data_IF_383450929181
#
_entry.id   IF_383450929181
#
_cell.length_a   1.000
_cell.length_b   1.000
_cell.length_c   1.000
_cell.angle_alpha   90.00
_cell.angle_beta   90.00
_cell.angle_gamma   90.00
#
_symmetry.space_group_name_H-M   'P 1'
#
loop_
_entity.id
_entity.type
_entity.pdbx_description
1 polymer ?
#
# COMPACT_ATOMS: atom_id res chain seq x y z
N UNK A 1 16.47 -2.93 10.87
CA UNK A 1 15.67 -3.65 11.58
C UNK A 1 13.66 -3.22 10.58
N UNK A 2 13.35 -4.03 10.53
CA UNK A 2 12.37 -3.68 8.77
C UNK A 2 11.06 -3.86 8.85
N UNK A 3 10.41 -2.71 9.17
CA UNK A 3 8.90 -2.65 8.62
C UNK A 3 8.12 -3.25 7.83
N UNK A 4 7.31 -3.88 8.17
CA UNK A 4 6.24 -4.59 6.60
C UNK A 4 4.87 -5.03 6.56
N UNK A 5 4.46 -3.88 5.77
CA UNK A 5 2.95 -4.20 5.89
C UNK A 5 2.64 -5.51 5.33
N UNK A 6 1.05 -5.91 6.58
CA UNK A 6 0.39 -7.15 6.53
C UNK A 6 -0.93 -6.83 5.90
N UNK A 7 -1.21 -7.42 5.43
CA UNK A 7 -2.88 -8.17 4.60
C UNK A 7 -2.82 -9.27 5.15
N UNK A 8 -3.70 -9.82 6.17
CA UNK A 8 -3.97 -10.82 6.54
C UNK A 8 -5.30 -11.41 6.22
N UNK A 9 -5.79 -12.55 5.79
CA UNK A 9 -6.75 -12.93 5.28
C UNK A 9 -6.41 -15.00 4.87
N UNK A 10 -7.06 -15.51 5.97
CA UNK A 10 -7.17 -16.61 6.07
C UNK A 10 -8.06 -17.50 4.89
N UNK A 11 -8.44 -18.88 4.51
CA UNK A 11 -8.41 -19.42 3.48
C UNK A 11 -10.40 -19.64 3.19
N UNK A 12 -10.22 -19.27 1.57
CA UNK A 12 -12.17 -19.34 1.37
C UNK A 12 -11.93 -18.54 -0.09
N UNK A 13 -12.22 -19.79 -1.10
CA UNK A 13 -11.75 -19.12 -2.41
C UNK A 13 -13.13 -18.07 -3.39
N UNK A 14 -12.19 -17.06 -3.41
CA UNK A 14 -12.00 -15.76 -4.49
C UNK A 14 -11.51 -14.90 -4.50
N UNK A 15 -11.34 -13.94 -5.53
CA UNK A 15 -10.31 -12.66 -5.82
C UNK A 15 -8.56 -13.03 -5.47
N UNK A 16 -8.15 -13.13 -6.60
CA UNK A 16 -6.51 -13.03 -6.71
C UNK A 16 -5.86 -11.57 -5.73
N UNK A 17 -5.87 -12.01 -4.36
CA UNK A 17 -5.46 -10.63 -3.74
C UNK A 17 -3.78 -11.33 -3.42
N UNK A 18 -2.77 -10.61 -4.03
CA UNK A 18 -1.82 -11.05 -3.57
C UNK A 18 -1.16 -10.37 -2.75
N UNK A 19 -0.18 -10.67 -1.68
CA UNK A 19 0.50 -10.31 -0.83
C UNK A 19 2.10 -10.23 -1.03
N UNK A 20 2.32 -9.29 -1.14
CA UNK A 20 3.57 -8.70 -1.41
C UNK A 20 4.69 -8.42 -0.12
N UNK A 21 5.66 -8.91 -0.32
CA UNK A 21 7.15 -8.84 0.31
C UNK A 21 7.75 -7.31 -0.13
N UNK A 22 8.49 -5.75 0.55
CA UNK A 22 8.49 -5.08 0.28
C UNK A 22 9.79 -5.46 1.46
N UNK A 23 10.96 -4.61 0.48
CA UNK A 23 12.37 -4.46 1.26
C UNK A 23 12.87 -2.88 2.19
N UNK A 24 14.02 -2.81 2.54
CA UNK A 24 13.61 -1.61 3.80
C UNK A 24 14.03 -0.08 3.20
N UNK A 25 14.21 -0.18 1.82
CA UNK A 25 13.96 1.55 1.73
C UNK A 25 13.61 1.76 0.27
N UNK A 26 12.79 0.48 -0.48
CA UNK A 26 12.08 0.96 -1.72
C UNK A 26 10.95 1.25 -1.84
N UNK A 27 11.04 2.93 -1.94
CA UNK A 27 9.72 3.49 -2.44
C UNK A 27 8.85 1.99 -3.61
N UNK A 28 7.93 1.21 -3.27
CA UNK A 28 7.65 0.38 -4.24
C UNK A 28 6.06 1.08 -5.03
N UNK A 29 6.08 1.08 -6.16
CA UNK A 29 5.24 1.48 -7.41
C UNK A 29 4.26 0.63 -7.98
N UNK A 30 2.87 0.69 -7.88
CA UNK A 30 2.51 -0.42 -8.79
C UNK A 30 1.39 0.48 -9.83
N UNK A 31 1.32 -0.31 -10.37
CA UNK A 31 0.20 0.10 -11.90
C UNK A 31 -0.90 -0.23 -11.89
N UNK A 32 -2.12 0.20 -11.49
CA UNK A 32 -3.29 -0.56 -11.44
C UNK A 32 -4.24 0.51 -12.84
N UNK A 33 -5.81 -0.50 -13.24
CA UNK A 33 -5.75 0.26 -13.96
C UNK A 33 -7.58 0.36 -13.17
N UNK A 34 -7.62 1.91 -13.36
CA UNK A 34 -8.71 1.93 -12.58
C UNK A 34 -10.09 2.73 -13.50
N UNK A 35 -11.15 2.36 -13.69
CA UNK A 35 -11.93 2.58 -14.21
C UNK A 35 -12.26 4.34 -13.69
N UNK A 36 -13.42 5.14 -14.79
CA UNK A 36 -13.84 6.57 -14.57
C UNK A 36 -14.04 6.36 -12.78
N UNK A 37 -14.18 7.72 -12.63
CA UNK A 37 -15.56 7.87 -11.25
C UNK A 37 -15.27 7.11 -9.97
N UNK A 38 -14.16 6.43 -9.79
CA UNK A 38 -13.87 5.25 -8.86
C UNK A 38 -12.94 5.54 -8.04
N UNK A 39 -13.37 5.36 -6.51
CA UNK A 39 -12.83 5.81 -5.42
C UNK A 39 -12.56 4.47 -4.98
N UNK A 40 -10.95 4.86 -4.32
CA UNK A 40 -10.48 3.54 -3.88
C UNK A 40 -9.96 3.65 -2.96
N UNK A 41 -9.96 2.80 -1.65
CA UNK A 41 -9.61 2.80 -0.65
C UNK A 41 -8.57 1.83 -0.20
N UNK A 42 -7.54 1.83 0.10
CA UNK A 42 -6.26 0.87 0.42
C UNK A 42 -5.83 1.07 2.18
N UNK A 43 -6.19 -0.48 2.59
CA UNK A 43 -5.79 -0.34 4.09
C UNK A 43 -4.45 -0.78 3.86
N UNK A 44 -3.71 -0.40 5.34
CA UNK A 44 -2.20 -0.48 4.86
C UNK A 44 -2.07 -0.47 6.51
N UNK A 45 -1.02 -1.34 6.94
CA UNK A 45 -0.69 -1.98 8.33
C UNK A 45 0.77 -2.10 8.00
N UNK A 46 2.20 -1.07 8.38
CA UNK A 46 3.20 -1.03 8.66
C UNK A 46 3.57 -2.22 10.09
N UNK A 47 4.60 -3.57 9.48
CA UNK A 47 4.99 -4.80 10.51
C UNK A 47 6.20 -4.85 10.42
N UNK A 48 7.07 -5.10 11.97
CA UNK A 48 8.54 -5.51 11.92
C UNK A 48 8.90 -7.03 11.27
N UNK A 49 9.60 -7.66 10.55
CA UNK A 49 9.85 -9.12 10.38
C UNK A 49 10.92 -9.10 10.96
N UNK A 50 10.60 -9.69 12.05
CA UNK A 50 11.62 -10.54 12.96
C UNK A 50 12.02 -11.68 12.52
N UNK A 51 13.40 -12.21 11.88
CA UNK A 51 13.88 -12.98 11.73
C UNK A 51 14.17 -14.69 12.55
N UNK A 52 14.63 -13.96 13.91
CA UNK A 52 14.73 -14.44 14.70
C UNK A 52 13.43 -15.09 15.22
N UNK A 53 12.03 -14.22 15.35
CA UNK A 53 10.88 -14.91 15.63
C UNK A 53 10.36 -15.28 14.80
N UNK A 54 10.41 -15.34 13.69
CA UNK A 54 9.65 -15.65 12.02
C UNK A 54 8.54 -14.97 12.21
N UNK A 55 7.86 -13.53 12.69
CA UNK A 55 6.77 -13.69 13.29
C UNK A 55 7.38 -11.49 12.56
N UNK A 56 5.81 -11.31 12.22
CA UNK A 56 5.79 -10.16 12.08
C UNK A 56 5.51 -9.37 13.13
N UNK A 57 6.14 -8.53 13.72
CA UNK A 57 6.03 -7.54 15.01
C UNK A 57 5.43 -5.95 14.44
N UNK A 58 5.02 -5.48 15.82
CA UNK A 58 4.70 -3.98 15.19
C UNK A 58 5.68 -3.20 14.81
N UNK A 59 5.97 -2.39 13.79
CA UNK A 59 6.77 -1.05 13.48
C UNK A 59 6.87 -0.27 14.88
N UNK A 60 7.91 0.35 15.09
CA UNK A 60 8.20 1.11 15.91
C UNK A 60 7.59 2.23 15.96
N UNK A 61 7.12 3.24 16.34
CA UNK A 61 6.65 4.30 16.63
C UNK A 61 7.91 5.71 15.81
N UNK A 62 6.83 6.19 15.49
CA UNK A 62 7.98 7.08 14.57
C UNK A 62 7.97 6.33 12.98
N UNK A 63 7.51 5.27 12.30
CA UNK A 63 7.77 4.64 10.94
C UNK A 63 6.44 4.61 10.65
N UNK A 64 6.17 5.36 9.54
CA UNK A 64 5.40 5.91 8.62
C UNK A 64 5.15 5.36 7.48
N UNK A 65 3.75 5.38 6.69
CA UNK A 65 4.24 5.18 5.18
C UNK A 65 4.16 6.52 4.10
N UNK A 66 4.20 6.39 3.02
CA UNK A 66 4.30 7.52 2.02
C UNK A 66 3.37 7.04 1.21
N UNK A 67 2.38 7.79 1.09
CA UNK A 67 1.47 7.29 -0.80
C UNK A 67 1.42 8.55 -1.46
N UNK A 68 1.92 8.11 -2.53
CA UNK A 68 2.17 8.87 -3.60
C UNK A 68 0.97 8.18 -4.88
N UNK A 69 -0.13 8.95 -5.32
CA UNK A 69 -0.39 8.10 -6.44
C UNK A 69 -0.58 9.08 -7.83
N UNK A 70 -0.79 8.81 -8.55
CA UNK A 70 -0.46 9.63 -9.88
C UNK A 70 -1.62 9.21 -11.20
N UNK A 71 -2.12 9.82 -11.84
CA UNK A 71 -3.29 8.78 -12.50
C UNK A 71 -2.68 8.96 -14.16
N UNK A 72 -3.41 8.50 -15.08
CA UNK A 72 -2.72 8.36 -16.36
C UNK A 72 -2.29 9.45 -17.09
N UNK A 73 -2.66 10.45 -16.44
CA UNK A 73 -1.97 11.56 -17.34
C UNK A 73 -0.49 12.20 -16.49
N UNK A 74 0.09 11.31 -15.88
CA UNK A 74 1.23 11.53 -14.65
C UNK A 74 1.26 12.68 -13.68
N UNK A 75 -0.41 13.00 -13.23
CA UNK A 75 -0.70 14.15 -12.60
C UNK A 75 -0.96 13.30 -11.17
N UNK A 76 -0.32 14.16 -10.23
CA UNK A 76 -0.14 13.61 -8.74
C UNK A 76 -1.56 13.77 -8.12
N UNK A 77 -2.70 12.94 -7.88
CA UNK A 77 -3.87 12.57 -7.48
C UNK A 77 -4.05 12.50 -6.48
N UNK A 78 -2.70 12.06 -4.85
CA UNK A 78 -2.83 12.15 -3.54
C UNK A 78 -1.22 12.02 -3.40
N UNK A 79 -0.54 12.76 -2.18
CA UNK A 79 0.54 13.10 -1.89
C UNK A 79 0.47 12.95 -0.64
N UNK A 80 0.86 11.92 0.30
CA UNK A 80 0.62 12.40 1.93
C UNK A 80 1.22 10.85 2.48
N UNK A 81 2.28 11.61 3.81
CA UNK A 81 2.01 10.88 4.58
C UNK A 81 1.38 10.32 5.68
N UNK A 82 1.49 9.04 5.79
CA UNK A 82 0.31 8.42 7.10
C UNK A 82 1.47 7.60 8.06
N UNK A 83 0.55 7.29 9.27
CA UNK A 83 1.15 6.55 10.28
C UNK A 83 1.82 5.00 10.16
N UNK A 84 2.04 4.51 10.86
CA UNK A 84 1.91 3.04 11.04
C UNK A 84 0.94 2.11 10.82
N UNK A 85 -0.26 2.56 10.73
CA UNK A 85 -1.03 1.98 10.48
C UNK A 85 -2.74 2.36 10.08
N UNK A 86 -3.64 2.23 9.02
CA UNK A 86 -4.44 3.03 8.81
C UNK A 86 -5.19 2.77 7.00
N UNK A 87 -6.10 3.34 6.78
CA UNK A 87 -6.55 3.44 5.49
C UNK A 87 -6.05 5.01 4.89
N UNK A 88 -5.50 4.85 3.56
CA UNK A 88 -6.06 5.72 2.24
C UNK A 88 -6.96 6.23 1.82
N UNK A 89 -7.70 6.64 0.78
CA UNK A 89 -8.80 7.37 0.08
C UNK A 89 -8.45 8.13 -1.13
N UNK A 90 -8.40 7.50 -2.42
CA UNK A 90 -8.24 8.29 -3.82
C UNK A 90 -9.30 8.42 -4.64
N UNK A 91 -9.74 9.56 -5.32
CA UNK A 91 -10.92 9.14 -6.19
C UNK A 91 -9.86 8.88 -7.72
N UNK A 92 -10.39 8.30 -8.46
CA UNK A 92 -9.79 8.89 -9.73
C UNK A 92 -10.65 9.13 -10.95
N UNK A 93 -10.56 10.08 -11.91
CA UNK A 93 -11.70 10.92 -12.56
C UNK A 93 -11.08 10.81 -13.90
N UNK A 94 -10.14 9.83 -14.83
CA UNK A 94 -9.64 9.61 -15.45
C UNK A 94 -9.48 7.63 -15.76
N UNK A 95 -10.34 7.19 -16.65
CA UNK A 95 -10.25 5.69 -16.83
C UNK A 95 -8.80 5.47 -17.24
N UNK A 96 -7.70 4.45 -16.56
CA UNK A 96 -6.89 3.83 -17.22
C UNK A 96 -5.62 3.76 -15.51
N UNK A 97 -4.23 3.48 -16.81
CA UNK A 97 -3.11 2.90 -15.54
C UNK A 97 -2.92 4.28 -14.71
N UNK A 98 -3.08 3.88 -13.29
CA UNK A 98 -2.64 4.62 -12.37
C UNK A 98 -1.52 4.17 -11.66
N UNK A 99 -0.32 5.25 -11.17
CA UNK A 99 0.56 4.90 -10.27
C UNK A 99 0.49 5.15 -9.18
N UNK A 100 0.91 3.99 -7.91
CA UNK A 100 0.38 3.58 -6.69
C UNK A 100 1.81 3.65 -6.38
N UNK A 101 2.65 4.69 -5.56
CA UNK A 101 3.92 4.30 -4.66
C UNK A 101 3.53 4.15 -3.03
N UNK A 102 4.27 3.23 -2.91
CA UNK A 102 4.23 3.44 -0.85
C UNK A 102 5.52 3.12 -0.57
#
# INVERSE_FOLDING_TARGET
RAARPGAGGGGGRAARGGGFRVGETGERCFIEEIPDETMVIGNYRTQLWDKQAEAFLPSTPGLGMFVEVRDPDAKVILSRQYGSEGRFTFTSHTPGEHQICL
#
